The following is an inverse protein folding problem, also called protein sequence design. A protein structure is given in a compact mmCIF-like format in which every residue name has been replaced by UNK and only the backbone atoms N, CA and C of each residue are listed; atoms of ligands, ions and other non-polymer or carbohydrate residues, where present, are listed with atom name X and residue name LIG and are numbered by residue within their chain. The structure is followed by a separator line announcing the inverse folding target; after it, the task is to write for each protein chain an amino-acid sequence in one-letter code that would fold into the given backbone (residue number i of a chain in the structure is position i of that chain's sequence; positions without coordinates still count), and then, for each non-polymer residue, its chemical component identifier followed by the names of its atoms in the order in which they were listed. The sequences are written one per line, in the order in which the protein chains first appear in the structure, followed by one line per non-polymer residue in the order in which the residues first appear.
data_IF_688640028472
#
_entry.id   IF_688640028472
#
_cell.length_a   1.000
_cell.length_b   1.000
_cell.length_c   1.000
_cell.angle_alpha   90.00
_cell.angle_beta   90.00
_cell.angle_gamma   90.00
#
_symmetry.space_group_name_H-M   'P 1'
#
loop_
_entity.id
_entity.type
_entity.pdbx_description
1 polymer ?
#
# COMPACT_ATOMS: atom_id res chain seq x y z
N UNK A 1 3.52 -6.52 17.73
CA UNK A 1 4.40 -5.53 16.82
C UNK A 1 3.35 -4.67 15.85
N UNK A 2 2.02 -5.19 15.68
CA UNK A 2 1.05 -4.26 14.84
C UNK A 2 1.57 -3.74 13.91
N UNK A 3 3.02 -4.54 13.02
CA UNK A 3 3.82 -4.02 11.77
C UNK A 3 3.08 -4.36 10.60
N UNK A 4 2.26 -5.43 10.86
CA UNK A 4 1.99 -6.05 9.53
C UNK A 4 0.35 -6.48 9.77
N UNK A 5 -1.07 -6.17 9.01
CA UNK A 5 -1.64 -6.46 8.84
C UNK A 5 -2.63 -6.70 7.44
N UNK A 6 -3.57 -7.44 8.03
CA UNK A 6 -4.23 -7.51 6.40
C UNK A 6 -5.97 -7.45 6.71
N UNK A 7 -6.40 -6.42 6.06
CA UNK A 7 -7.70 -6.63 5.87
C UNK A 7 -8.75 -7.46 5.00
N UNK A 8 -9.74 -7.70 5.42
CA UNK A 8 -10.73 -9.22 4.39
C UNK A 8 -12.02 -8.78 3.82
N UNK A 9 -11.76 -8.80 3.10
CA UNK A 9 -12.94 -8.42 2.73
C UNK A 9 -13.83 -7.44 2.78
N UNK A 10 -12.83 -6.27 2.58
CA UNK A 10 -13.62 -4.84 2.71
C UNK A 10 -13.70 -4.24 1.26
N UNK A 11 -13.00 -3.40 0.44
CA UNK A 11 -13.28 -2.73 -0.87
C UNK A 11 -13.05 -4.17 -1.76
N UNK A 12 -11.73 -4.68 -1.51
CA UNK A 12 -11.00 -5.66 -2.37
C UNK A 12 -10.91 -6.92 -1.24
N UNK A 13 -10.81 -8.26 -1.92
CA UNK A 13 -10.86 -9.35 -0.90
C UNK A 13 -9.80 -9.19 0.14
N UNK A 14 -8.46 -8.78 -0.10
CA UNK A 14 -7.76 -8.65 0.24
C UNK A 14 -6.77 -7.31 0.72
N UNK A 15 -6.57 -6.43 1.80
CA UNK A 15 -5.60 -5.46 1.94
C UNK A 15 -4.71 -5.75 2.82
N UNK A 16 -3.54 -6.10 1.96
CA UNK A 16 -2.19 -6.48 2.69
C UNK A 16 -1.12 -5.06 3.20
N UNK A 17 -0.92 -4.72 4.47
CA UNK A 17 -0.55 -3.59 4.75
C UNK A 17 0.67 -3.84 5.92
N UNK A 18 1.56 -3.45 5.57
CA UNK A 18 3.04 -3.13 6.26
C UNK A 18 3.39 -1.86 7.07
N UNK A 19 3.51 -1.34 7.92
CA UNK A 19 3.53 -0.41 8.59
C UNK A 19 4.45 -0.14 10.04
N UNK A 20 5.35 0.75 10.26
CA UNK A 20 5.83 1.13 11.67
C UNK A 20 5.97 2.49 11.63
N UNK A 21 6.29 2.75 12.94
CA UNK A 21 7.13 4.27 13.42
C UNK A 21 8.36 4.59 12.94
N UNK A 22 8.63 5.70 12.14
CA UNK A 22 9.95 5.86 11.96
C UNK A 22 9.77 6.51 9.92
N UNK A 23 10.73 6.10 9.33
CA UNK A 23 10.90 6.36 8.31
C UNK A 23 11.61 4.92 7.48
N UNK A 24 11.80 4.12 8.21
CA UNK A 24 12.26 2.85 7.24
C UNK A 24 11.59 2.56 5.93
N UNK A 25 11.59 3.07 5.08
CA UNK A 25 11.07 2.25 3.76
C UNK A 25 11.12 1.46 3.65
N UNK A 26 12.31 0.80 3.19
CA UNK A 26 12.78 -0.51 2.85
C UNK A 26 12.71 -1.54 3.53
N UNK A 27 13.12 -1.65 5.01
CA UNK A 27 12.27 -2.86 5.94
C UNK A 27 10.81 -2.81 5.87
N UNK A 28 9.63 -1.59 5.29
CA UNK A 28 8.43 -1.62 5.33
C UNK A 28 8.13 -2.55 4.57
N UNK A 29 9.13 -2.18 2.90
CA UNK A 29 8.15 -2.83 1.94
C UNK A 29 8.86 -3.89 1.41
N UNK A 30 10.12 -4.72 2.14
CA UNK A 30 10.71 -6.20 2.20
C UNK A 30 9.65 -6.61 3.07
N UNK A 31 9.20 -6.34 4.22
CA UNK A 31 8.15 -7.06 5.33
C UNK A 31 6.79 -7.14 4.04
N UNK A 32 6.70 -6.26 3.63
CA UNK A 32 5.12 -6.49 2.39
C UNK A 32 5.53 -7.73 1.68
N UNK A 33 7.10 -7.29 0.86
CA UNK A 33 6.74 -8.12 -0.64
C UNK A 33 6.71 -9.57 0.10
N UNK A 34 7.56 -9.66 1.18
CA UNK A 34 7.55 -11.67 1.73
C UNK A 34 6.17 -11.46 1.91
N UNK A 35 5.59 -11.21 2.90
CA UNK A 35 4.27 -11.50 3.03
C UNK A 35 3.39 -11.76 1.69
N UNK A 36 3.27 -10.59 0.65
CA UNK A 36 2.64 -10.97 -0.53
C UNK A 36 2.98 -12.52 -1.18
N UNK A 37 4.21 -12.51 -1.50
CA UNK A 37 4.83 -13.60 -2.07
C UNK A 37 4.36 -14.94 -1.22
N UNK A 38 4.94 -15.14 -0.20
CA UNK A 38 4.13 -15.95 0.99
C UNK A 38 2.70 -16.51 0.92
N UNK A 39 1.49 -15.18 0.39
CA UNK A 39 0.34 -15.29 1.07
C UNK A 39 -0.16 -15.46 -0.81
N UNK A 40 0.38 -15.21 -1.86
CA UNK A 40 0.19 -15.24 -3.57
C UNK A 40 0.34 -17.24 -3.73
N UNK A 41 1.14 -18.19 -2.81
CA UNK A 41 1.29 -19.52 -2.91
C UNK A 41 0.08 -20.12 -2.33
N UNK A 42 -0.46 -19.74 -1.65
CA UNK A 42 -1.91 -20.57 -1.32
C UNK A 42 -2.83 -19.84 -1.88
N UNK A 43 -3.73 -18.67 -2.18
CA UNK A 43 -4.35 -17.97 -3.18
C UNK A 43 -3.57 -17.10 -4.08
N UNK A 44 -4.19 -17.46 -5.37
CA UNK A 44 -3.83 -16.98 -6.09
C UNK A 44 -4.33 -15.70 -6.76
N UNK A 45 -3.71 -14.69 -6.67
CA UNK A 45 -4.21 -13.44 -7.06
C UNK A 45 -5.04 -13.61 -8.85
N UNK A 46 -6.12 -12.64 -8.43
CA UNK A 46 -6.49 -12.23 -9.77
C UNK A 46 -5.55 -11.19 -10.75
N UNK A 47 -4.89 -11.99 -12.12
CA UNK A 47 -4.11 -10.78 -12.93
C UNK A 47 -4.83 -10.64 -14.12
N UNK A 48 -4.44 -9.60 -14.72
CA UNK A 48 -4.75 -9.33 -16.44
C UNK A 48 -3.72 -8.85 -17.05
N UNK A 49 -3.32 -9.77 -18.16
CA UNK A 49 -2.21 -8.96 -18.94
C UNK A 49 -2.10 -7.26 -19.39
N UNK A 50 -3.18 -6.89 -19.73
CA UNK A 50 -3.02 -5.91 -19.67
C UNK A 50 -3.09 -4.79 -18.34
N UNK A 51 -3.89 -4.97 -17.44
CA UNK A 51 -4.66 -4.17 -16.46
C UNK A 51 -3.46 -4.90 -15.02
N UNK A 52 -2.74 -5.47 -14.69
CA UNK A 52 -2.21 -6.25 -13.67
C UNK A 52 -2.49 -7.08 -13.06
N UNK A 53 -2.56 -6.42 -11.38
CA UNK A 53 -3.55 -7.26 -10.36
C UNK A 53 -4.94 -6.14 -10.46
N UNK A 54 -5.67 -7.38 -10.58
CA UNK A 54 -7.44 -6.90 -10.21
C UNK A 54 -7.87 -6.61 -9.16
N UNK A 55 -8.17 -5.19 -8.83
CA UNK A 55 -9.17 -5.08 -7.66
C UNK A 55 -10.40 -4.02 -8.35
N UNK A 56 -11.14 -3.82 -7.00
CA UNK A 56 -12.81 -3.55 -7.54
C UNK A 56 -12.55 -1.99 -7.70
N UNK A 57 -12.55 -1.86 -7.36
CA UNK A 57 -11.74 0.41 -8.33
C UNK A 57 -10.61 -0.06 -9.10
N UNK A 58 -11.30 0.96 -10.30
CA UNK A 58 -9.87 0.95 -11.23
C UNK A 58 -8.87 1.83 -11.18
N UNK A 59 -9.31 2.72 -9.48
CA UNK A 59 -7.36 3.20 -9.28
C UNK A 59 -6.57 2.83 -8.91
N UNK A 60 -7.23 1.77 -8.59
CA UNK A 60 -5.85 0.24 -7.93
C UNK A 60 -5.40 -0.31 -8.69
N UNK A 61 -5.17 -0.57 -9.66
CA UNK A 61 -5.27 -1.64 -10.58
C UNK A 61 -3.55 -1.12 -11.12
N UNK A 62 -2.95 -2.85 -11.91
CA UNK A 62 -1.87 -2.55 -12.17
C UNK A 62 -0.96 -2.79 -10.83
N UNK A 63 -0.05 -2.73 -10.10
CA UNK A 63 0.93 -2.91 -8.70
C UNK A 63 -0.20 -2.84 -7.76
N UNK A 64 -1.28 -2.23 -7.46
CA UNK A 64 -2.25 -2.41 -6.39
C UNK A 64 -1.31 -1.83 -5.25
N UNK A 65 -0.29 -0.93 -5.23
CA UNK A 65 0.78 -0.40 -4.37
C UNK A 65 0.37 0.55 -3.82
N UNK A 66 0.17 0.93 -3.09
CA UNK A 66 0.32 2.92 -1.80
C UNK A 66 1.25 2.74 -1.41
N UNK A 67 2.17 3.71 -1.62
CA UNK A 67 3.56 3.43 -0.91
C UNK A 67 3.08 5.17 0.41
N UNK A 68 2.86 5.44 1.64
CA UNK A 68 2.54 6.61 2.27
C UNK A 68 3.37 6.51 3.07
N UNK A 69 3.45 8.25 4.03
CA UNK A 69 4.05 8.38 5.30
C UNK A 69 3.32 9.29 6.16
N UNK A 70 2.89 8.89 7.04
CA UNK A 70 2.43 10.23 7.68
C UNK A 70 3.60 11.07 8.29
N UNK A 71 3.77 12.54 7.58
CA UNK A 71 5.11 13.26 7.83
C UNK A 71 4.48 14.42 8.46
N UNK A 72 5.06 15.48 9.32
CA UNK A 72 4.63 16.76 9.66
C UNK A 72 5.35 17.91 9.08
N UNK A 73 4.81 18.95 8.36
CA UNK A 73 5.23 19.36 7.64
C UNK A 73 5.00 20.80 7.81
N UNK A 74 5.17 21.53 9.17
CA UNK A 74 4.24 22.77 9.57
C UNK A 74 4.91 24.03 8.69
N UNK A 75 6.30 24.48 8.16
CA UNK A 75 5.68 25.61 7.44
C UNK A 75 5.79 25.21 6.26
N UNK A 76 5.74 23.90 5.38
CA UNK A 76 4.74 23.75 4.04
C UNK A 76 3.09 23.72 3.81
N UNK A 77 2.85 23.05 5.38
CA UNK A 77 1.37 22.61 5.29
C UNK A 77 0.57 24.24 5.75
N UNK A 78 1.24 25.13 6.40
CA UNK A 78 0.82 26.57 6.43
C UNK A 78 -0.63 27.27 5.42
N UNK A 79 0.03 26.95 3.95
CA UNK A 79 0.10 27.10 2.74
C UNK A 79 -1.29 25.80 2.18
N UNK A 80 -1.92 25.18 1.99
CA UNK A 80 -2.39 24.24 1.78
C UNK A 80 -2.34 23.98 0.40
N UNK A 81 -2.83 25.50 -0.58
CA UNK A 81 -2.36 25.38 -2.16
C UNK A 81 -1.30 24.97 -2.73
N UNK A 82 -0.01 25.56 -1.75
CA UNK A 82 1.30 25.59 -2.35
C UNK A 82 1.95 23.74 -1.71
N UNK A 83 0.70 23.27 -0.51
CA UNK A 83 1.45 22.08 -0.68
C UNK A 83 0.58 21.09 -1.45
N UNK A 84 -0.16 21.45 -2.05
CA UNK A 84 -0.86 20.19 -3.21
C UNK A 84 -0.53 20.44 -4.24
N UNK A 85 0.35 21.50 -4.57
CA UNK A 85 0.69 21.79 -6.47
C UNK A 85 2.59 20.99 -5.94
N UNK A 86 3.22 20.48 -5.09
CA UNK A 86 3.87 19.65 -4.92
C UNK A 86 3.97 18.21 -4.74
#
# INVERSE_FOLDING_TARGET
NKTFLVWCNEEDHLRLISMQMGGDLKQVYKRLVTAVNDIEKRVPFSHNDRLGFLTFCPTNLGTTVRASVHIKLPKLAADKARLEEV
#
